data_IF_575009909156
#
_entry.id   IF_575009909156
#
_cell.length_a   1.000
_cell.length_b   1.000
_cell.length_c   1.000
_cell.angle_alpha   90.00
_cell.angle_beta   90.00
_cell.angle_gamma   90.00
#
_symmetry.space_group_name_H-M   'P 1'
#
loop_
_entity.id
_entity.type
_entity.pdbx_description
1 polymer ?
#
# COMPACT_ATOMS: atom_id res chain seq x y z
N UNK A 1 6.71 30.53 -21.08
CA UNK A 1 7.46 29.28 -20.84
C UNK A 1 7.58 28.80 -19.01
N UNK A 2 7.29 28.23 -18.22
CA UNK A 2 7.33 27.46 -16.90
C UNK A 2 8.95 27.40 -16.69
N UNK A 3 9.32 28.56 -15.47
CA UNK A 3 10.81 28.37 -15.33
C UNK A 3 11.43 27.12 -14.86
N UNK A 4 10.92 25.53 -14.37
CA UNK A 4 11.13 25.01 -14.18
C UNK A 4 10.95 23.67 -15.09
N UNK A 5 10.40 24.30 -16.14
CA UNK A 5 10.05 22.92 -17.91
C UNK A 5 11.73 23.19 -17.88
N UNK A 6 11.82 24.83 -18.75
CA UNK A 6 13.53 25.16 -19.21
C UNK A 6 14.37 24.80 -18.34
N UNK A 7 14.33 24.29 -17.31
CA UNK A 7 15.34 23.88 -16.67
C UNK A 7 15.60 22.59 -16.30
N UNK A 8 14.34 21.43 -16.54
CA UNK A 8 13.92 20.21 -17.20
C UNK A 8 15.03 20.32 -18.85
N UNK A 9 14.64 21.02 -19.40
CA UNK A 9 15.08 21.08 -20.84
C UNK A 9 16.44 20.75 -20.79
N UNK A 10 17.32 21.78 -19.80
CA UNK A 10 18.37 21.76 -20.05
C UNK A 10 19.24 20.52 -19.12
N UNK A 11 18.65 19.94 -18.46
CA UNK A 11 18.86 18.63 -18.19
C UNK A 11 19.08 17.56 -18.95
N UNK A 12 17.53 17.30 -19.86
CA UNK A 12 17.16 16.59 -20.85
C UNK A 12 18.52 17.03 -22.25
N UNK A 13 19.25 17.94 -22.19
CA UNK A 13 20.00 18.13 -23.36
C UNK A 13 21.06 17.77 -22.79
N UNK A 14 21.65 17.66 -21.81
CA UNK A 14 22.47 17.49 -20.50
C UNK A 14 23.49 18.43 -20.19
N UNK A 15 22.84 20.05 -20.91
CA UNK A 15 23.57 21.34 -20.04
C UNK A 15 23.27 21.27 -18.66
N UNK A 16 22.39 20.73 -18.09
CA UNK A 16 22.66 20.50 -16.68
C UNK A 16 23.04 19.13 -16.11
N UNK A 17 23.28 18.90 -15.09
CA UNK A 17 23.19 17.41 -14.27
C UNK A 17 21.51 16.85 -13.69
N UNK A 18 20.92 17.67 -13.22
CA UNK A 18 19.94 18.06 -12.39
C UNK A 18 19.29 18.90 -12.02
N UNK A 19 17.77 18.56 -11.75
CA UNK A 19 16.73 19.90 -12.12
C UNK A 19 17.06 20.49 -10.43
N UNK A 20 17.19 21.61 -10.65
CA UNK A 20 17.60 23.08 -9.45
C UNK A 20 16.71 22.52 -8.37
N UNK A 21 16.91 22.02 -6.88
CA UNK A 21 16.16 22.00 -5.86
C UNK A 21 15.55 23.05 -5.38
N UNK A 22 15.46 24.25 -5.74
CA UNK A 22 15.01 25.55 -5.34
C UNK A 22 13.57 25.73 -5.68
N UNK A 23 13.38 24.62 -6.65
CA UNK A 23 11.65 24.56 -7.11
C UNK A 23 11.05 23.29 -5.75
N UNK A 24 11.94 22.65 -5.13
CA UNK A 24 11.48 21.54 -4.53
C UNK A 24 11.47 21.87 -3.27
N UNK A 25 10.32 21.89 -2.43
CA UNK A 25 10.52 22.62 -0.87
C UNK A 25 11.36 21.43 -0.08
N UNK A 26 12.62 21.29 0.22
CA UNK A 26 13.15 19.99 0.38
C UNK A 26 13.47 19.09 -0.53
N UNK A 27 13.84 17.70 0.05
CA UNK A 27 13.98 16.65 -0.65
C UNK A 27 13.13 15.63 -0.07
N UNK A 28 12.03 16.05 0.64
CA UNK A 28 11.18 15.10 0.90
C UNK A 28 9.79 14.97 0.35
N UNK A 29 9.33 13.77 -0.28
CA UNK A 29 7.78 13.17 -0.87
C UNK A 29 6.56 14.36 -0.10
N UNK A 30 6.66 15.42 -0.56
CA UNK A 30 5.28 16.16 0.19
C UNK A 30 4.52 16.33 -1.12
N UNK A 31 2.83 17.16 -0.63
CA UNK A 31 1.61 17.07 -1.93
C UNK A 31 2.35 18.22 -2.96
N UNK A 32 2.75 18.86 -2.49
CA UNK A 32 3.24 20.21 -2.69
C UNK A 32 4.58 19.92 -4.20
N UNK A 33 5.50 18.90 -3.52
CA UNK A 33 6.83 18.21 -4.65
C UNK A 33 6.16 16.96 -5.27
N UNK A 34 5.08 16.10 -4.84
CA UNK A 34 4.60 15.25 -5.46
C UNK A 34 4.01 15.34 -6.85
N UNK A 35 2.90 16.23 -6.75
CA UNK A 35 2.50 17.83 -7.77
C UNK A 35 3.00 18.15 -8.95
N UNK A 36 4.31 18.60 -8.44
CA UNK A 36 5.23 18.90 -9.48
C UNK A 36 6.33 18.03 -10.10
N UNK A 37 6.38 17.20 -9.29
CA UNK A 37 7.42 15.79 -10.24
C UNK A 37 6.18 15.34 -10.99
N UNK A 38 4.87 15.38 -11.01
CA UNK A 38 4.11 14.24 -11.84
C UNK A 38 3.83 15.13 -13.00
N UNK A 39 3.85 17.00 -12.78
CA UNK A 39 3.70 17.85 -13.79
C UNK A 39 4.74 17.85 -15.12
N UNK A 40 5.78 17.47 -14.44
CA UNK A 40 7.01 17.28 -15.17
C UNK A 40 7.05 15.91 -15.99
N UNK A 41 6.95 14.71 -15.18
CA UNK A 41 6.42 13.56 -15.96
C UNK A 41 5.06 14.06 -17.22
N UNK A 42 4.32 14.69 -16.95
CA UNK A 42 3.01 14.83 -18.27
C UNK A 42 4.27 15.85 -19.21
N UNK A 43 4.86 17.04 -18.92
CA UNK A 43 5.03 17.63 -19.34
C UNK A 43 6.50 16.85 -20.47
N UNK A 44 6.98 16.60 -19.95
CA UNK A 44 7.97 15.66 -20.99
C UNK A 44 7.25 14.45 -21.38
N UNK A 45 5.97 13.88 -21.73
CA UNK A 45 5.32 12.70 -22.31
C UNK A 45 4.72 13.68 -23.48
N UNK A 46 3.80 14.16 -22.76
CA UNK A 46 2.62 14.66 -23.71
C UNK A 46 3.36 15.98 -24.61
N UNK A 47 4.12 16.79 -24.01
CA UNK A 47 4.92 18.46 -24.80
C UNK A 47 5.59 17.89 -25.39
N UNK A 48 6.70 16.96 -24.97
CA UNK A 48 8.56 16.80 -25.77
C UNK A 48 7.93 15.83 -26.75
N UNK A 49 7.61 14.87 -26.02
CA UNK A 49 7.53 13.23 -26.62
C UNK A 49 6.48 13.37 -27.51
N UNK A 50 5.48 13.99 -27.83
CA UNK A 50 4.37 14.04 -28.24
C UNK A 50 3.16 13.00 -28.03
N UNK A 51 3.59 12.37 -27.24
CA UNK A 51 2.62 11.31 -26.80
C UNK A 51 1.02 11.71 -25.97
N UNK A 52 -0.15 10.90 -27.30
CA UNK A 52 -0.76 10.92 -26.35
C UNK A 52 -1.27 9.35 -25.47
N UNK A 53 -2.49 10.23 -24.74
CA UNK A 53 -2.85 9.43 -23.35
C UNK A 53 -2.31 7.89 -23.63
N UNK A 54 -3.02 7.17 -24.86
CA UNK A 54 -3.53 6.01 -24.87
C UNK A 54 -2.01 5.28 -25.40
N UNK A 55 -1.41 5.97 -25.72
CA UNK A 55 0.15 5.46 -26.31
C UNK A 55 1.46 5.67 -25.34
N UNK A 56 1.20 6.61 -23.99
CA UNK A 56 1.78 6.55 -22.99
C UNK A 56 1.41 5.30 -22.21
N UNK A 57 0.22 4.88 -21.80
CA UNK A 57 -0.47 3.70 -21.71
C UNK A 57 0.34 2.72 -21.76
N UNK A 58 0.55 2.59 -22.92
CA UNK A 58 0.99 1.00 -23.98
C UNK A 58 2.65 1.52 -23.97
N UNK A 59 3.12 2.95 -23.70
CA UNK A 59 5.15 2.69 -24.56
C UNK A 59 5.80 3.26 -23.01
N UNK A 60 4.77 3.80 -21.89
CA UNK A 60 5.73 4.08 -20.94
C UNK A 60 6.04 2.91 -19.81
N UNK A 61 7.58 3.26 -19.59
CA UNK A 61 7.87 2.09 -18.79
C UNK A 61 9.58 2.53 -18.17
N UNK A 62 9.84 1.35 -17.80
CA UNK A 62 11.67 1.96 -17.20
C UNK A 62 12.78 2.80 -18.02
N UNK A 63 12.63 2.30 -19.20
CA UNK A 63 13.11 2.87 -20.47
C UNK A 63 13.04 3.91 -20.67
N UNK A 64 12.12 4.27 -20.64
CA UNK A 64 11.26 5.77 -21.56
C UNK A 64 12.00 6.90 -19.82
N UNK A 65 11.60 6.12 -18.42
CA UNK A 65 12.04 7.14 -17.64
C UNK A 65 13.10 7.82 -17.72
N UNK A 66 13.92 6.64 -17.85
CA UNK A 66 15.32 7.05 -18.07
C UNK A 66 15.95 7.86 -19.30
N UNK A 67 14.87 7.51 -20.47
CA UNK A 67 16.33 7.98 -21.45
C UNK A 67 15.48 9.67 -21.27
N UNK A 68 14.54 10.13 -21.09
CA UNK A 68 13.61 11.45 -20.25
C UNK A 68 14.21 11.78 -18.68
N UNK A 69 15.84 11.25 -17.96
CA UNK A 69 16.28 11.50 -17.27
C UNK A 69 15.20 12.25 -16.12
N UNK A 70 13.70 11.36 -15.87
CA UNK A 70 13.23 11.51 -15.08
C UNK A 70 13.51 10.46 -13.13
N UNK A 71 14.38 9.54 -13.77
CA UNK A 71 14.38 9.27 -12.46
C UNK A 71 14.72 9.37 -11.24
N UNK A 72 15.25 10.82 -11.01
CA UNK A 72 15.43 11.57 -9.76
C UNK A 72 14.21 12.24 -9.43
N UNK A 73 13.53 12.19 -9.87
CA UNK A 73 11.75 12.74 -9.82
C UNK A 73 11.16 11.53 -8.81
N UNK A 74 11.63 10.22 -8.62
CA UNK A 74 11.15 9.05 -7.99
C UNK A 74 11.06 10.04 -6.52
N UNK A 75 12.07 10.56 -6.31
CA UNK A 75 11.83 11.03 -4.65
C UNK A 75 11.06 11.78 -4.07
N UNK A 76 10.26 12.49 -4.65
CA UNK A 76 9.28 13.53 -4.83
C UNK A 76 7.86 12.63 -4.33
N UNK A 77 8.05 11.56 -4.86
CA UNK A 77 7.07 10.65 -5.37
C UNK A 77 6.39 10.01 -4.10
N UNK A 78 5.64 10.38 -3.26
CA UNK A 78 4.99 9.24 -1.87
C UNK A 78 4.29 7.82 -2.96
N UNK A 79 5.49 7.20 -2.29
CA UNK A 79 5.33 5.12 -3.06
C UNK A 79 4.28 4.56 -1.74
N UNK A 80 3.56 4.13 -2.46
CA UNK A 80 2.94 2.65 -1.48
C UNK A 80 4.06 2.04 -1.42
N UNK A 81 3.96 1.54 0.03
CA UNK A 81 4.82 0.41 0.49
C UNK A 81 4.54 -0.97 -0.07
N UNK A 82 3.22 -1.08 -0.78
CA UNK A 82 3.32 -1.90 -1.37
C UNK A 82 4.09 -2.24 -3.00
N UNK A 83 4.62 -1.32 -3.12
CA UNK A 83 4.95 -0.17 -4.92
C UNK A 83 6.19 -0.09 -4.53
N UNK A 84 7.02 -0.72 -5.90
CA UNK A 84 8.13 -0.78 -5.67
C UNK A 84 8.57 0.97 -6.37
N UNK A 85 9.86 1.50 -5.47
CA UNK A 85 9.92 2.93 -5.96
C UNK A 85 10.18 3.20 -7.32
N UNK A 86 9.69 3.91 -8.49
CA UNK A 86 10.15 4.28 -9.85
C UNK A 86 9.12 3.35 -10.51
N UNK A 87 8.17 2.20 -10.03
CA UNK A 87 7.32 1.81 -11.20
C UNK A 87 6.63 2.60 -11.89
N UNK A 88 6.75 2.53 -13.03
CA UNK A 88 5.74 3.35 -14.25
C UNK A 88 4.35 2.94 -13.94
N UNK A 89 4.12 2.01 -14.00
CA UNK A 89 2.67 1.79 -13.67
C UNK A 89 2.22 2.59 -11.88
N UNK A 90 2.60 3.14 -11.58
CA UNK A 90 2.54 3.89 -10.98
C UNK A 90 2.24 5.58 -10.91
N UNK A 91 3.10 5.73 -11.86
CA UNK A 91 3.37 7.05 -12.03
C UNK A 91 2.22 7.36 -13.27
N UNK A 92 2.12 6.00 -13.79
CA UNK A 92 0.73 6.04 -15.38
C UNK A 92 -0.69 6.39 -14.21
N UNK A 93 -0.61 5.06 -13.13
CA UNK A 93 -1.71 6.08 -12.21
C UNK A 93 -1.86 7.44 -11.70
N UNK A 94 -0.80 7.82 -11.06
CA UNK A 94 -0.56 9.53 -11.08
C UNK A 94 -1.39 10.48 -11.93
N UNK A 95 -0.88 9.79 -13.47
CA UNK A 95 -1.18 10.43 -14.89
C UNK A 95 -2.60 10.45 -14.87
N UNK A 96 -3.39 9.66 -15.07
CA UNK A 96 -4.53 9.03 -15.72
C UNK A 96 -4.75 7.85 -14.68
N UNK A 97 -5.51 8.73 -13.57
CA UNK A 97 -6.18 7.70 -12.59
C UNK A 97 -7.17 6.70 -13.25
N UNK A 98 -8.19 7.36 -14.05
CA UNK A 98 -9.53 7.02 -14.72
C UNK A 98 -9.41 5.87 -15.83
N UNK A 99 -7.70 5.21 -15.95
CA UNK A 99 -7.39 4.43 -16.95
C UNK A 99 -6.16 3.44 -16.18
N UNK A 100 -5.62 4.26 -15.44
CA UNK A 100 -4.71 3.14 -14.96
C UNK A 100 -4.98 3.71 -12.90
N UNK A 101 -6.21 2.35 -12.79
CA UNK A 101 -6.14 2.11 -11.65
C UNK A 101 -5.91 1.19 -10.70
N UNK A 102 -5.54 1.69 -9.18
CA UNK A 102 -4.32 1.08 -8.12
C UNK A 102 -5.52 0.50 -7.54
N UNK A 103 -6.33 -0.67 -7.57
CA UNK A 103 -6.90 -1.15 -5.96
C UNK A 103 -6.22 -1.46 -4.87
N UNK A 104 -6.14 -0.40 -3.98
CA UNK A 104 -5.62 -0.32 -2.72
C UNK A 104 -5.42 -1.67 -1.71
N UNK A 105 -6.46 -2.43 -1.89
CA UNK A 105 -7.08 -3.64 -1.22
C UNK A 105 -6.28 -4.77 -1.81
N UNK A 106 -6.20 -4.21 -2.85
CA UNK A 106 -5.42 -5.42 -4.23
C UNK A 106 -4.21 -5.40 -3.94
N UNK A 107 -3.37 -4.42 -3.82
CA UNK A 107 -2.16 -4.46 -3.36
C UNK A 107 -1.59 -4.88 -2.12
N UNK A 108 -2.21 -5.00 -1.09
CA UNK A 108 -2.04 -5.02 0.02
C UNK A 108 -2.27 -6.91 -0.05
N UNK A 109 -3.16 -7.28 -0.79
CA UNK A 109 -3.33 -8.70 -0.96
C UNK A 109 -2.18 -9.76 -1.87
N UNK A 110 -1.53 -8.69 -2.64
CA UNK A 110 -0.47 -9.43 -3.73
C UNK A 110 0.68 -9.29 -2.82
N UNK A 111 0.87 -8.29 -2.02
CA UNK A 111 2.31 -7.43 -1.09
C UNK A 111 1.56 -9.33 -0.02
N UNK A 112 0.78 -9.14 0.27
CA UNK A 112 0.77 -10.25 1.43
C UNK A 112 0.81 -11.81 0.85
N UNK A 113 0.44 -12.06 -0.39
CA UNK A 113 0.90 -13.06 -0.89
C UNK A 113 2.30 -13.49 -1.24
N UNK A 114 3.24 -12.47 -1.68
CA UNK A 114 4.56 -12.47 -1.62
C UNK A 114 5.15 -12.72 0.01
N UNK A 115 4.61 -12.54 0.61
CA UNK A 115 5.45 -12.51 1.78
C UNK A 115 5.00 -14.08 2.88
N UNK A 116 3.85 -14.92 2.34
CA UNK A 116 3.64 -16.29 2.40
C UNK A 116 4.27 -16.64 1.70
N UNK A 117 4.31 -16.31 0.36
CA UNK A 117 5.55 -16.93 -0.11
C UNK A 117 6.93 -17.34 -0.14
N UNK A 118 7.39 -16.05 0.53
CA UNK A 118 8.63 -16.27 1.23
C UNK A 118 9.83 -15.12 0.37
N UNK A 119 8.64 -14.55 -0.70
CA UNK A 119 9.73 -13.48 -1.48
C UNK A 119 10.54 -12.40 -0.54
N UNK A 120 9.64 -11.87 0.59
CA UNK A 120 9.87 -10.87 1.02
C UNK A 120 9.43 -10.86 2.04
N UNK A 121 9.47 -9.78 3.40
CA UNK A 121 9.20 -9.63 4.50
C UNK A 121 8.16 -8.38 4.36
N UNK A 122 7.17 -8.34 5.50
CA UNK A 122 6.31 -7.13 5.53
C UNK A 122 7.40 -6.02 5.81
N UNK A 123 7.23 -4.66 4.81
CA UNK A 123 7.99 -3.54 5.32
C UNK A 123 7.73 -3.23 6.47
N UNK A 124 8.98 -2.24 6.86
CA UNK A 124 8.61 -2.05 8.26
C UNK A 124 7.61 -1.04 8.95
N UNK A 125 7.07 -0.83 9.90
CA UNK A 125 5.37 -0.41 10.53
C UNK A 125 4.66 -0.82 9.41
N UNK A 126 4.51 -1.49 8.46
CA UNK A 126 3.55 -1.32 7.46
C UNK A 126 2.39 -2.05 8.28
N UNK A 127 2.12 -2.34 9.28
CA UNK A 127 0.43 -2.63 10.31
C UNK A 127 0.63 -1.62 11.27
N UNK A 128 1.59 -0.72 11.30
CA UNK A 128 1.33 0.51 12.18
C UNK A 128 -0.04 1.72 12.46
N UNK A 129 -0.63 1.82 13.01
CA UNK A 129 -1.59 3.02 13.24
C UNK A 129 -2.91 2.62 12.66
N UNK A 130 -3.95 3.24 12.45
CA UNK A 130 -4.80 3.00 11.94
C UNK A 130 -5.05 2.15 10.39
N UNK A 131 -4.65 3.02 9.58
CA UNK A 131 -4.41 2.49 8.03
C UNK A 131 -3.28 0.57 8.06
N UNK A 132 -2.65 0.73 9.04
CA UNK A 132 -1.80 -0.15 9.63
C UNK A 132 -2.79 -1.59 9.81
N UNK A 133 -3.36 -1.11 10.70
CA UNK A 133 -4.79 -1.94 11.55
C UNK A 133 -5.41 -2.24 10.21
N UNK A 134 -6.04 -1.21 8.94
CA UNK A 134 -6.57 -1.83 8.42
C UNK A 134 -6.27 -2.71 6.98
N UNK A 135 -4.79 -2.69 7.15
CA UNK A 135 -4.22 -3.41 6.44
C UNK A 135 -4.08 -5.33 6.72
N UNK A 136 -4.06 -4.87 8.18
CA UNK A 136 -3.94 -6.27 8.71
C UNK A 136 -5.14 -6.76 8.58
N UNK A 137 -6.47 -6.35 8.79
CA UNK A 137 -7.45 -7.00 8.11
C UNK A 137 -7.76 -7.16 6.71
N UNK A 138 -7.57 -6.79 5.82
CA UNK A 138 -7.53 -7.62 5.08
C UNK A 138 -6.86 -8.25 4.57
N UNK A 139 -5.41 -8.71 4.99
CA UNK A 139 -5.03 -9.83 5.09
C UNK A 139 -5.33 -10.86 5.74
N UNK A 140 -5.61 -10.37 7.13
CA UNK A 140 -6.89 -11.27 7.66
C UNK A 140 -7.69 -12.18 7.46
N UNK A 141 -9.13 -11.21 6.39
CA UNK A 141 -9.81 -11.55 5.43
C UNK A 141 -9.54 -12.40 4.33
N UNK A 142 -8.77 -11.67 3.57
CA UNK A 142 -8.15 -13.00 3.10
C UNK A 142 -8.06 -14.50 3.40
N UNK A 143 -6.98 -14.92 4.31
CA UNK A 143 -7.17 -16.35 5.36
C UNK A 143 -8.46 -16.73 5.23
N UNK A 144 -9.25 -16.13 5.81
CA UNK A 144 -10.88 -16.85 6.54
C UNK A 144 -11.37 -16.74 5.06
N UNK A 145 -11.36 -15.90 3.95
CA UNK A 145 -12.23 -16.73 2.37
C UNK A 145 -11.29 -17.23 1.34
N UNK A 146 -9.67 -17.62 1.96
CA UNK A 146 -9.03 -18.74 0.91
C UNK A 146 -8.50 -20.03 1.92
N UNK A 147 -8.15 -19.86 2.42
CA UNK A 147 -7.42 -20.91 3.36
C UNK A 147 -8.32 -21.69 4.45
N UNK A 148 -9.22 -21.09 5.05
CA UNK A 148 -10.51 -21.46 6.07
C UNK A 148 -11.43 -20.93 6.11
N UNK A 149 -12.36 -21.20 5.84
CA UNK A 149 -13.99 -20.70 5.73
C UNK A 149 -14.35 -21.51 6.96
N UNK A 150 -15.40 -20.03 8.02
CA UNK A 150 -16.18 -20.82 9.37
C UNK A 150 -17.44 -20.61 9.00
N UNK A 151 -18.02 -21.81 9.55
CA UNK A 151 -19.48 -21.43 9.58
C UNK A 151 -20.36 -20.44 10.49
N UNK A 152 -20.05 -19.94 10.85
CA UNK A 152 -20.53 -19.00 12.09
C UNK A 152 -19.22 -18.03 12.75
N UNK A 153 -19.95 -16.79 12.62
CA UNK A 153 -18.85 -15.91 13.53
C UNK A 153 -18.20 -16.36 14.94
N UNK A 154 -19.22 -17.25 15.53
CA UNK A 154 -18.90 -17.77 16.67
C UNK A 154 -18.00 -18.33 16.67
N UNK A 155 -18.07 -19.27 15.63
CA UNK A 155 -16.82 -20.77 15.26
C UNK A 155 -15.46 -19.86 15.10
N UNK A 156 -15.90 -18.35 13.86
CA UNK A 156 -14.46 -17.86 13.56
C UNK A 156 -13.88 -17.64 14.94
N UNK A 157 -14.22 -16.93 16.47
CA UNK A 157 -14.09 -16.53 17.12
C UNK A 157 -12.90 -17.18 18.15
N UNK A 158 -14.44 -18.01 18.36
CA UNK A 158 -13.18 -19.58 18.94
C UNK A 158 -12.07 -20.23 18.21
N UNK A 159 -12.32 -20.05 17.40
CA UNK A 159 -10.66 -20.37 16.63
C UNK A 159 -9.64 -19.95 16.44
N UNK A 160 -9.82 -18.38 16.55
CA UNK A 160 -8.65 -17.34 16.69
C UNK A 160 -8.19 -17.07 17.75
N UNK A 161 -8.95 -17.29 19.04
CA UNK A 161 -9.10 -17.07 20.60
C UNK A 161 -7.89 -18.52 21.38
N UNK A 162 -7.99 -19.81 20.01
CA UNK A 162 -7.62 -20.85 20.59
C UNK A 162 -6.00 -20.67 20.40
N UNK A 163 -5.11 -21.72 20.60
CA UNK A 163 -3.72 -22.01 20.28
C UNK A 163 -3.52 -22.29 19.04
N UNK A 164 -4.47 -23.30 18.46
CA UNK A 164 -4.87 -23.64 17.22
C UNK A 164 -5.29 -22.68 16.38
N UNK A 165 -5.64 -21.16 16.43
CA UNK A 165 -5.75 -20.31 15.80
C UNK A 165 -4.76 -19.33 16.23
N UNK A 166 -3.68 -19.21 17.19
CA UNK A 166 -2.30 -18.66 16.71
C UNK A 166 -1.25 -19.37 15.94
N UNK A 167 -1.23 -20.88 15.83
CA UNK A 167 -0.39 -21.50 15.35
C UNK A 167 -0.90 -21.36 13.79
N UNK A 168 -2.20 -21.06 13.33
CA UNK A 168 -2.60 -20.79 11.78
C UNK A 168 -2.42 -19.50 11.44
N UNK A 169 -1.90 -18.32 12.35
CA UNK A 169 -1.57 -16.67 12.19
C UNK A 169 -0.07 -17.20 11.47
N UNK A 170 0.59 -17.94 12.65
CA UNK A 170 2.20 -18.14 12.34
C UNK A 170 2.45 -18.30 11.19
N UNK A 171 1.91 -19.71 10.90
CA UNK A 171 2.24 -20.08 9.62
C UNK A 171 2.14 -19.32 8.60
N UNK A 172 0.73 -18.38 8.41
CA UNK A 172 0.39 -17.11 7.40
C UNK A 172 1.27 -16.17 8.25
N UNK A 173 2.09 -15.88 8.81
CA UNK A 173 3.13 -14.80 8.76
C UNK A 173 2.28 -13.55 9.27
N UNK A 174 1.26 -13.92 10.03
CA UNK A 174 0.32 -13.05 10.30
C UNK A 174 0.66 -12.71 11.79
N UNK A 175 0.61 -13.86 12.90
CA UNK A 175 1.02 -13.89 14.39
C UNK A 175 2.36 -12.68 14.63
N UNK A 176 3.42 -12.77 14.19
CA UNK A 176 4.84 -11.67 14.89
C UNK A 176 4.27 -10.75 14.30
N UNK A 177 3.29 -9.76 13.40
CA UNK A 177 3.07 -8.41 13.08
C UNK A 177 1.55 -8.08 14.77
N UNK A 178 0.79 -9.13 14.81
CA UNK A 178 -0.01 -8.89 15.27
C UNK A 178 0.59 -8.52 16.87
N UNK A 179 1.51 -9.99 17.25
CA UNK A 179 2.25 -9.74 19.01
C UNK A 179 2.90 -7.98 19.22
N UNK A 180 3.80 -7.81 18.07
CA UNK A 180 4.41 -6.79 18.32
C UNK A 180 3.78 -5.59 18.44
N UNK A 181 2.52 -5.29 18.13
CA UNK A 181 1.55 -4.69 17.66
C UNK A 181 0.74 -4.17 18.86
N UNK A 182 0.60 -5.34 19.38
CA UNK A 182 -0.74 -5.73 20.06
C UNK A 182 -2.00 -5.42 19.62
N UNK A 183 -2.04 -5.81 18.36
CA UNK A 183 -3.45 -6.15 17.85
C UNK A 183 -4.32 -6.95 18.20
N UNK A 184 -5.66 -6.65 18.46
CA UNK A 184 -6.51 -7.25 19.25
C UNK A 184 -7.14 -8.27 18.42
N UNK A 185 -6.89 -9.40 17.80
CA UNK A 185 -7.97 -10.73 17.27
C UNK A 185 -9.33 -10.34 17.19
N UNK A 186 -10.03 -10.08 18.58
CA UNK A 186 -11.40 -9.43 18.65
C UNK A 186 -11.54 -8.24 17.62
N UNK A 187 -10.67 -7.29 17.84
CA UNK A 187 -11.02 -6.00 17.06
C UNK A 187 -10.62 -6.37 15.46
N UNK A 188 -10.03 -6.89 15.23
CA UNK A 188 -9.85 -7.58 13.35
C UNK A 188 -10.98 -8.36 13.06
N UNK A 189 -11.49 -9.22 13.97
CA UNK A 189 -11.84 -9.93 13.21
C UNK A 189 -13.70 -9.33 13.43
N UNK A 190 -14.07 -8.46 14.90
CA UNK A 190 -15.42 -7.59 13.87
C UNK A 190 -14.96 -7.16 12.78
N UNK A 191 -14.26 -6.04 12.62
CA UNK A 191 -13.63 -5.16 11.50
C UNK A 191 -13.71 -5.96 10.02
N UNK A 192 -13.80 -7.08 10.37
CA UNK A 192 -14.20 -7.89 9.05
C UNK A 192 -15.24 -8.28 8.70
N UNK A 193 -15.64 -8.84 9.96
CA UNK A 193 -17.72 -9.14 9.93
C UNK A 193 -18.36 -8.13 9.96
N UNK A 194 -18.19 -6.93 10.51
CA UNK A 194 -18.95 -5.78 11.09
C UNK A 194 -20.87 -5.87 9.88
N UNK A 195 -20.36 -5.82 8.97
CA UNK A 195 -21.78 -6.42 7.70
C UNK A 195 -22.39 -7.54 8.15
N UNK A 196 -21.46 -8.47 8.90
CA UNK A 196 -22.58 -9.67 9.23
C UNK A 196 -23.75 -9.19 10.20
N UNK A 197 -25.01 -10.20 10.36
CA UNK A 197 -26.00 -9.97 11.54
C UNK A 197 -25.03 -10.52 13.11
N UNK A 198 -25.18 -10.11 13.84
CA UNK A 198 -24.99 -10.47 15.39
C UNK A 198 -23.29 -10.09 15.56
N UNK A 199 -22.57 -9.22 14.55
CA UNK A 199 -21.16 -9.15 14.75
C UNK A 199 -20.74 -8.40 16.35
N UNK A 200 -21.87 -7.42 16.50
CA UNK A 200 -21.81 -6.13 17.52
C UNK A 200 -21.63 -7.70 18.97
N UNK A 201 -22.61 -8.03 18.86
CA UNK A 201 -23.21 -8.82 20.41
C UNK A 201 -21.99 -10.14 20.23
N UNK A 202 -21.49 -10.94 19.06
CA UNK A 202 -20.18 -11.64 19.55
C UNK A 202 -18.97 -11.16 19.74
N UNK A 203 -18.74 -9.43 19.30
CA UNK A 203 -17.65 -8.71 19.43
C UNK A 203 -17.66 -8.69 21.24
N UNK A 204 -18.85 -7.88 21.77
CA UNK A 204 -18.84 -7.70 22.83
C UNK A 204 -18.34 -8.90 24.02
N UNK A 205 -18.99 -10.30 23.71
CA UNK A 205 -19.52 -11.18 24.37
C UNK A 205 -17.86 -11.71 24.67
N UNK A 206 -17.14 -11.63 23.09
CA UNK A 206 -15.79 -12.06 23.85
C UNK A 206 -14.78 -11.76 24.15
N UNK A 207 -15.06 -10.08 24.08
CA UNK A 207 -14.04 -8.92 24.68
C UNK A 207 -14.09 -8.99 26.10
N UNK A 208 -15.83 -9.08 26.66
CA UNK A 208 -15.52 -9.42 28.33
C UNK A 208 -15.63 -10.98 28.57
N UNK A 209 -15.58 -11.97 27.76
CA UNK A 209 -14.62 -12.95 28.01
C UNK A 209 -13.45 -13.24 28.34
N UNK A 210 -12.93 -12.49 27.17
CA UNK A 210 -11.09 -12.62 27.03
C UNK A 210 -10.82 -11.53 28.43
N UNK A 211 -11.58 -10.40 29.20
CA UNK A 211 -11.13 -9.58 29.92
C UNK A 211 -11.83 -10.14 31.17
N UNK A 212 -12.71 -11.08 31.25
CA UNK A 212 -13.13 -11.81 32.57
C UNK A 212 -12.03 -13.12 32.78
N UNK A 213 -11.47 -13.52 32.04
CA UNK A 213 -10.39 -14.69 32.08
C UNK A 213 -9.05 -14.11 32.74
N UNK A 214 -8.58 -12.95 32.21
CA UNK A 214 -8.09 -12.00 32.57
C UNK A 214 -7.66 -11.19 33.81
N UNK A 215 -9.13 -11.36 34.46
CA UNK A 215 -9.18 -10.89 35.96
C UNK A 215 -9.61 -12.26 36.67
N UNK A 216 -9.05 -13.38 36.73
CA UNK A 216 -8.76 -14.37 37.60
C UNK A 216 -9.93 -14.91 38.50
N UNK A 217 -11.09 -14.47 38.01
CA UNK A 217 -12.41 -15.23 38.45
C UNK A 217 -13.14 -16.39 37.30
#
# INVERSE_FOLDING_TARGET
MDALYLDYEDVLIGRNKDISPVYFHGQKPIDFNEKLAVKLFRYAIEELLGWSREETIKKFDRYMVRQMRLTKLNKYIRWPAEITEGDPAYILHLLYPDDVHFDKRKLVEDLFLRVMDGEMSFPREYFAGNEGFWKYCICFRYLVTHYRTFPSIDALYRFFLSEQGNQFLDIHRLKTPRDILSIDICDVIHSVTTQERGSDLYYGYYKFEKQWKKSGR
#
